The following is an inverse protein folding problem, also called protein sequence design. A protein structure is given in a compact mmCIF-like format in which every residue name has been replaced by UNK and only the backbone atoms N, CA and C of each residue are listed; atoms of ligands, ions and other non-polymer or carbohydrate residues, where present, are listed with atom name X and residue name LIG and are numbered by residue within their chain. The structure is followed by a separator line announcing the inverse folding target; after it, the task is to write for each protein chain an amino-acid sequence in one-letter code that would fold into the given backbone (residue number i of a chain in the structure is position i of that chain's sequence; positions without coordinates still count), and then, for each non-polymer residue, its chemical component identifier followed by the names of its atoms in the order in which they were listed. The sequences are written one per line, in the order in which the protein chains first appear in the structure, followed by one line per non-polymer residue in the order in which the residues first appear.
data_IF_804407100959
#
_entry.id   IF_804407100959
#
_cell.length_a   1.000
_cell.length_b   1.000
_cell.length_c   1.000
_cell.angle_alpha   90.00
_cell.angle_beta   90.00
_cell.angle_gamma   90.00
#
_symmetry.space_group_name_H-M   'P 1'
#
loop_
_entity.id
_entity.type
_entity.pdbx_description
1 polymer ?
#
# COMPACT_ATOMS: atom_id res chain seq x y z
N UNK A 1 -2.02 18.92 -7.36
CA UNK A 1 -2.38 18.53 -5.66
C UNK A 1 -0.82 18.16 -5.36
N UNK A 2 -0.22 19.10 -4.15
CA UNK A 2 0.99 18.32 -3.36
C UNK A 2 0.12 17.71 -2.47
N UNK A 3 0.25 15.95 -2.81
CA UNK A 3 0.05 15.27 -1.71
C UNK A 3 0.86 14.96 -0.81
N UNK A 4 0.49 15.42 0.67
CA UNK A 4 1.51 15.15 1.67
C UNK A 4 1.45 13.29 2.11
N UNK A 5 2.07 12.56 1.58
CA UNK A 5 2.19 11.28 1.51
C UNK A 5 3.20 11.12 3.38
N UNK A 6 3.38 11.97 4.24
CA UNK A 6 4.42 11.52 5.27
C UNK A 6 3.57 11.53 6.58
N UNK A 7 2.46 10.89 6.58
CA UNK A 7 2.08 10.61 7.73
C UNK A 7 2.15 9.15 7.76
N UNK A 8 2.66 8.42 7.25
CA UNK A 8 3.23 7.18 7.57
C UNK A 8 4.77 6.67 7.66
N UNK A 9 5.60 6.75 8.49
CA UNK A 9 6.54 6.14 8.46
C UNK A 9 7.40 5.44 6.95
N UNK A 10 6.36 4.80 6.24
CA UNK A 10 6.86 4.27 5.52
C UNK A 10 7.61 4.49 4.07
N UNK A 11 8.77 4.58 4.26
CA UNK A 11 9.75 4.69 2.88
C UNK A 11 10.19 3.47 1.84
N UNK A 12 8.51 3.63 1.38
CA UNK A 12 8.68 2.31 0.39
C UNK A 12 8.36 2.82 -1.09
N UNK A 13 9.07 2.65 -2.06
CA UNK A 13 7.99 2.41 -3.46
C UNK A 13 7.08 1.95 -3.68
N UNK A 14 5.86 2.16 -4.10
CA UNK A 14 4.87 2.25 -4.28
C UNK A 14 5.35 0.90 -5.68
N UNK A 15 5.20 -0.47 -5.35
CA UNK A 15 5.25 -1.42 -5.57
C UNK A 15 4.45 -2.98 -5.56
N UNK A 16 4.28 -4.29 -6.18
CA UNK A 16 3.65 -5.49 -5.87
C UNK A 16 4.89 -6.26 -4.29
N UNK A 17 5.75 -6.05 -4.72
CA UNK A 17 6.61 -6.40 -3.86
C UNK A 17 6.79 -6.17 -2.51
N UNK A 18 6.59 -4.40 -2.44
CA UNK A 18 6.50 -3.76 -0.95
C UNK A 18 5.60 -4.09 -0.34
N UNK A 19 4.52 -3.84 -1.10
CA UNK A 19 3.23 -4.37 -0.53
C UNK A 19 2.86 -5.53 0.11
N UNK A 20 3.30 -6.90 -0.84
CA UNK A 20 2.67 -8.42 -0.30
C UNK A 20 4.29 -8.30 0.98
N UNK A 21 5.27 -8.13 0.42
CA UNK A 21 6.00 -7.77 2.18
C UNK A 21 5.53 -7.27 3.65
N UNK A 22 4.59 -5.98 3.67
CA UNK A 22 3.93 -5.32 4.19
C UNK A 22 2.57 -6.23 4.71
N UNK A 23 2.02 -6.95 3.47
CA UNK A 23 1.27 -7.51 3.89
C UNK A 23 1.17 -8.87 4.84
N UNK A 24 2.28 -9.30 4.58
CA UNK A 24 3.32 -10.37 5.09
C UNK A 24 3.47 -9.86 6.85
N UNK A 25 3.78 -9.13 7.00
CA UNK A 25 4.67 -8.26 8.37
C UNK A 25 2.69 -8.27 8.79
N UNK A 26 2.21 -7.68 8.35
CA UNK A 26 0.56 -7.63 9.23
C UNK A 26 0.05 -9.07 9.53
N UNK A 27 0.05 -9.75 8.89
CA UNK A 27 -0.54 -11.71 8.76
C UNK A 27 0.02 -11.72 10.21
N UNK A 28 1.22 -12.11 9.92
CA UNK A 28 2.51 -12.57 11.14
C UNK A 28 1.96 -11.68 12.26
N UNK A 29 1.19 -10.65 12.45
CA UNK A 29 1.34 -10.02 13.53
C UNK A 29 2.36 -9.48 14.28
N UNK A 30 3.27 -9.10 13.71
CA UNK A 30 5.08 -8.75 14.18
C UNK A 30 4.56 -7.09 14.26
N UNK A 31 4.55 -7.05 15.97
CA UNK A 31 4.19 -6.15 16.43
C UNK A 31 4.59 -4.78 15.95
N UNK A 32 6.07 -4.96 14.62
CA UNK A 32 6.34 -3.70 14.45
C UNK A 32 5.58 -2.77 13.40
N UNK A 33 4.39 -3.40 12.82
CA UNK A 33 4.09 -2.57 12.08
C UNK A 33 2.46 -2.85 12.32
N UNK A 34 1.95 -1.37 12.68
CA UNK A 34 1.14 -0.72 12.56
C UNK A 34 -0.44 -1.26 11.71
N UNK A 35 -1.51 -1.91 12.03
CA UNK A 35 -2.67 -1.85 10.99
C UNK A 35 -2.60 -0.44 10.31
N UNK A 36 -3.17 0.19 11.32
CA UNK A 36 -3.15 1.88 10.78
C UNK A 36 -2.28 2.36 9.84
N UNK A 37 -1.06 2.49 9.75
CA UNK A 37 0.17 2.88 8.87
C UNK A 37 -0.11 1.68 7.76
N UNK A 38 -0.51 0.25 7.91
CA UNK A 38 -0.71 -0.54 6.51
C UNK A 38 -1.97 -0.04 5.49
N UNK A 39 -3.24 0.88 6.28
CA UNK A 39 -4.11 0.88 5.72
C UNK A 39 -4.00 2.47 4.62
N UNK A 40 -2.99 3.03 5.55
CA UNK A 40 -2.87 4.11 4.78
C UNK A 40 -1.68 3.91 3.47
N UNK A 41 -0.65 2.90 3.48
CA UNK A 41 0.03 2.72 2.63
C UNK A 41 -0.80 2.53 1.31
N UNK A 42 -2.00 1.54 2.01
CA UNK A 42 -2.90 1.37 0.92
C UNK A 42 -3.80 2.75 0.38
N UNK A 43 -4.23 3.35 0.89
CA UNK A 43 -4.88 4.41 0.55
C UNK A 43 -4.06 5.29 -0.70
N UNK A 44 -2.96 5.33 0.04
CA UNK A 44 -1.54 6.03 -1.16
C UNK A 44 -1.07 4.89 -2.05
N UNK A 45 -1.01 3.72 -1.94
CA UNK A 45 -0.89 3.25 -3.31
C UNK A 45 -1.90 3.10 -4.15
N UNK A 46 -3.27 3.45 -3.86
CA UNK A 46 -4.71 3.03 -4.85
C UNK A 46 -4.60 4.31 -5.65
N UNK A 47 -4.11 5.65 -4.59
CA UNK A 47 -4.11 7.42 -4.84
C UNK A 47 -2.69 7.68 -6.24
N UNK A 48 -1.82 6.77 -5.78
CA UNK A 48 -0.57 6.56 -6.80
C UNK A 48 -0.85 6.24 -7.98
N UNK A 49 -1.53 5.21 -7.82
CA UNK A 49 -1.55 4.29 -9.28
C UNK A 49 -2.62 4.64 -10.14
N UNK A 50 -3.84 5.14 -9.40
CA UNK A 50 -4.89 5.90 -10.08
C UNK A 50 -4.80 6.13 -11.31
N UNK A 51 -3.55 6.68 -12.03
CA UNK A 51 -3.57 7.30 -13.59
C UNK A 51 -2.70 6.28 -14.32
N UNK A 52 -1.58 5.19 -13.93
CA UNK A 52 -0.83 4.53 -14.24
C UNK A 52 -1.40 3.20 -15.14
N UNK A 53 -0.59 3.11 -16.31
CA UNK A 53 -0.87 2.06 -17.24
C UNK A 53 -0.31 0.56 -16.28
N UNK A 54 -1.28 0.09 -15.12
CA UNK A 54 -0.28 -0.89 -14.52
C UNK A 54 -0.52 -1.95 -15.82
N UNK A 55 0.26 -3.36 -15.62
CA UNK A 55 0.99 -4.62 -15.64
C UNK A 55 -0.33 -5.60 -14.65
N UNK A 56 -0.91 -6.63 -15.02
CA UNK A 56 -1.82 -7.72 -14.35
C UNK A 56 -1.22 -7.75 -12.81
N UNK A 57 -0.02 -8.07 -12.27
CA UNK A 57 0.29 -8.24 -11.32
C UNK A 57 -0.13 -6.81 -10.59
N UNK A 58 0.27 -5.73 -10.71
CA UNK A 58 -0.17 -4.67 -10.25
C UNK A 58 -1.54 -3.68 -10.24
N UNK A 59 -2.32 -4.69 -11.17
CA UNK A 59 -3.22 -4.39 -11.22
C UNK A 59 -4.10 -4.67 -10.33
N UNK A 60 -3.75 -6.43 -9.68
CA UNK A 60 -3.84 -7.34 -9.05
C UNK A 60 -3.77 -6.80 -7.76
N UNK A 61 -2.68 -6.12 -7.31
CA UNK A 61 -2.39 -5.47 -6.35
C UNK A 61 -2.86 -3.99 -5.73
N UNK A 62 -3.36 -3.25 -6.61
CA UNK A 62 -4.14 -2.01 -6.67
C UNK A 62 -5.53 -2.62 -6.14
N UNK A 63 -6.17 -3.77 -6.64
CA UNK A 63 -7.37 -4.04 -5.95
C UNK A 63 -7.58 -4.41 -4.98
N UNK A 64 -6.43 -5.57 -4.44
CA UNK A 64 -6.30 -5.58 -3.05
C UNK A 64 -6.08 -4.36 -1.91
N UNK A 65 -5.48 -3.63 -2.51
CA UNK A 65 -5.31 -2.55 -1.76
C UNK A 65 -6.13 -1.86 -1.84
N UNK A 66 -7.26 -1.39 -2.82
CA UNK A 66 -8.31 -0.75 -2.70
C UNK A 66 -9.72 -1.43 -1.86
N UNK A 67 -10.13 -2.78 -1.85
CA UNK A 67 -10.54 -3.59 -1.00
C UNK A 67 -10.12 -3.63 0.78
N UNK A 68 -8.32 -2.91 0.78
CA UNK A 68 -8.21 -2.70 2.70
C UNK A 68 -8.77 -1.74 2.81
N UNK A 69 -9.10 -0.75 1.84
CA UNK A 69 -9.38 0.50 2.02
C UNK A 69 -11.04 0.66 2.03
N UNK A 70 -11.70 0.15 2.16
CA UNK A 70 -12.89 0.10 2.43
C UNK A 70 -13.68 -0.30 3.49
#
# INVERSE_FOLDING_TARGET
MRWNWNKTSIILLYSHENFKLLLDTVCKKEKQFPQINFCMWCDNLTMAWYEEDLDDQDQLTLGVARDIEA
#
